data_IF_899591968676
#
_entry.id   IF_899591968676
#
_cell.length_a   1.000
_cell.length_b   1.000
_cell.length_c   1.000
_cell.angle_alpha   90.00
_cell.angle_beta   90.00
_cell.angle_gamma   90.00
#
_symmetry.space_group_name_H-M   'P 1'
#
loop_
_entity.id
_entity.type
_entity.pdbx_description
1 polymer ?
#
# COMPACT_ATOMS: atom_id res chain seq x y z
N UNK A 1 -6.53 -15.07 -12.17
CA UNK A 1 -7.45 -15.74 -11.39
C UNK A 1 -8.79 -14.41 -11.08
N UNK A 2 -9.42 -14.27 -10.64
CA UNK A 2 -10.49 -13.50 -10.59
C UNK A 2 -10.42 -13.10 -9.07
N UNK A 3 -10.13 -11.59 -8.65
CA UNK A 3 -10.38 -11.75 -7.50
C UNK A 3 -11.94 -12.92 -6.24
N UNK A 4 -11.62 -13.38 -4.70
CA UNK A 4 -12.31 -14.39 -4.47
C UNK A 4 -13.35 -13.64 -4.32
N UNK A 5 -15.05 -14.66 -5.04
CA UNK A 5 -16.10 -13.69 -4.72
C UNK A 5 -16.04 -13.54 -2.84
N UNK A 6 -17.29 -12.53 -2.45
CA UNK A 6 -17.84 -12.67 -0.96
C UNK A 6 -18.63 -13.67 -0.89
N UNK A 7 -18.39 -13.81 0.57
CA UNK A 7 -19.19 -15.13 1.27
C UNK A 7 -18.49 -15.06 2.56
N UNK A 8 -20.01 -16.03 3.12
CA UNK A 8 -19.96 -15.93 4.74
C UNK A 8 -19.06 -16.23 5.70
N UNK A 9 -18.35 -15.16 6.38
CA UNK A 9 -17.29 -15.54 7.31
C UNK A 9 -15.98 -15.23 6.83
N UNK A 10 -16.02 -14.43 5.68
CA UNK A 10 -15.14 -13.81 4.81
C UNK A 10 -14.88 -12.51 4.68
N UNK A 11 -13.30 -11.88 4.44
CA UNK A 11 -13.34 -10.93 4.77
C UNK A 11 -12.18 -10.38 3.86
N UNK A 12 -12.02 -8.78 3.36
CA UNK A 12 -10.85 -8.38 3.24
C UNK A 12 -10.76 -7.26 4.32
N UNK A 13 -9.48 -7.73 4.37
CA UNK A 13 -8.18 -6.78 5.29
C UNK A 13 -7.66 -5.93 4.85
N UNK A 14 -7.94 -4.55 5.40
CA UNK A 14 -7.18 -3.29 4.64
C UNK A 14 -6.41 -2.06 5.64
N UNK A 15 -4.94 -2.30 5.35
CA UNK A 15 -4.26 -1.65 6.53
C UNK A 15 -4.47 -0.49 6.33
N UNK A 16 -4.15 0.68 7.30
CA UNK A 16 -4.22 1.67 6.89
C UNK A 16 -5.34 2.35 6.23
N UNK A 17 -6.37 1.63 6.56
CA UNK A 17 -7.72 2.41 6.14
C UNK A 17 -8.63 3.40 6.55
N UNK A 18 -7.74 4.45 7.34
CA UNK A 18 -8.65 5.75 8.47
C UNK A 18 -8.03 6.50 7.32
N UNK A 19 -7.70 6.41 6.28
CA UNK A 19 -7.50 7.70 5.03
C UNK A 19 -6.76 7.40 3.75
N UNK A 20 -7.28 8.11 2.69
CA UNK A 20 -6.14 8.23 1.14
C UNK A 20 -6.73 6.68 0.81
N UNK A 21 -6.04 6.65 0.05
CA UNK A 21 -6.40 5.34 -0.78
C UNK A 21 -6.58 3.90 0.06
N UNK A 22 -6.30 3.73 0.96
CA UNK A 22 -6.27 2.69 1.93
C UNK A 22 -8.54 2.28 2.47
N UNK A 23 -8.61 4.27 2.11
CA UNK A 23 -10.29 3.85 2.81
C UNK A 23 -10.85 4.23 1.78
N UNK A 24 -10.44 4.15 0.32
CA UNK A 24 -11.13 3.92 -1.11
C UNK A 24 -11.08 2.35 -1.39
N UNK A 25 -9.74 1.83 -1.20
CA UNK A 25 -10.13 0.32 -1.37
C UNK A 25 -10.79 0.16 -0.49
N UNK A 26 -11.13 0.14 0.81
CA UNK A 26 -11.56 -0.34 1.58
C UNK A 26 -13.84 -0.11 1.04
N UNK A 27 -13.76 1.08 0.83
CA UNK A 27 -15.06 1.16 0.35
C UNK A 27 -14.98 0.29 -1.24
N UNK A 28 -14.57 0.41 -2.28
CA UNK A 28 -14.45 0.19 -3.83
C UNK A 28 -14.67 -1.81 -3.26
N UNK A 29 -14.10 -2.59 -2.48
CA UNK A 29 -14.31 -3.95 -1.97
C UNK A 29 -15.49 -4.27 -1.42
N UNK A 30 -16.18 -3.23 -0.61
CA UNK A 30 -17.45 -3.11 0.22
C UNK A 30 -18.36 -2.76 -0.95
N UNK A 31 -18.50 -1.95 -1.82
CA UNK A 31 -19.39 -1.92 -3.61
C UNK A 31 -19.24 -3.27 -4.06
N UNK A 32 -18.22 -4.17 -3.74
CA UNK A 32 -18.55 -5.52 -4.77
C UNK A 32 -18.66 -6.57 -3.80
N UNK A 33 -19.52 -6.22 -2.53
CA UNK A 33 -20.15 -7.13 -1.82
C UNK A 33 -19.24 -7.93 -0.63
N UNK A 34 -17.48 -7.70 -0.37
CA UNK A 34 -17.00 -7.89 0.55
C UNK A 34 -17.16 -7.24 1.98
N UNK A 35 -17.28 -7.78 2.74
CA UNK A 35 -17.31 -7.50 3.92
C UNK A 35 -15.83 -7.35 4.44
N UNK A 36 -15.22 -5.90 5.31
CA UNK A 36 -14.15 -5.26 5.07
C UNK A 36 -13.74 -5.55 6.86
N UNK A 37 -12.64 -5.87 6.95
CA UNK A 37 -11.94 -5.44 7.81
C UNK A 37 -10.97 -4.08 8.14
N UNK A 38 -10.95 -3.35 8.81
CA UNK A 38 -10.10 -2.26 8.67
C UNK A 38 -9.54 -1.90 9.60
N UNK A 39 -8.22 -1.65 9.18
CA UNK A 39 -7.18 -1.83 10.53
C UNK A 39 -5.84 -0.53 10.00
N UNK A 40 -6.23 0.11 11.44
CA UNK A 40 -5.63 1.23 11.72
C UNK A 40 -5.20 2.03 13.06
N UNK A 41 -4.70 3.15 13.48
CA UNK A 41 -4.85 3.48 14.57
C UNK A 41 -5.98 4.44 14.97
N UNK A 42 -6.42 5.06 14.52
CA UNK A 42 -7.25 5.87 14.25
C UNK A 42 -8.50 5.79 14.47
N UNK A 43 -9.22 5.24 15.82
CA UNK A 43 -10.70 4.11 15.97
C UNK A 43 -11.76 5.11 15.58
N UNK A 44 -11.95 6.47 16.09
CA UNK A 44 -12.81 7.45 15.36
C UNK A 44 -12.82 7.22 13.77
N UNK A 45 -11.69 7.85 12.96
CA UNK A 45 -11.91 7.06 11.40
C UNK A 45 -12.40 6.17 10.80
N UNK A 46 -11.68 4.43 11.82
CA UNK A 46 -12.24 3.54 10.82
C UNK A 46 -13.56 3.36 11.17
N UNK A 47 -14.34 3.51 12.69
CA UNK A 47 -15.72 4.23 12.99
C UNK A 47 -16.48 4.16 12.40
N UNK A 48 -16.30 5.32 11.49
CA UNK A 48 -16.77 6.71 10.58
C UNK A 48 -17.01 5.74 9.32
N UNK A 49 -16.06 5.69 8.93
CA UNK A 49 -15.48 4.54 7.59
C UNK A 49 -16.31 3.34 7.48
N UNK A 50 -16.53 2.64 8.20
CA UNK A 50 -17.61 1.23 8.92
C UNK A 50 -18.52 1.80 8.54
N UNK A 51 -19.50 3.16 9.59
CA UNK A 51 -21.03 3.01 9.40
C UNK A 51 -21.34 3.74 7.82
N UNK A 52 -20.29 3.68 7.20
CA UNK A 52 -20.52 4.04 5.77
C UNK A 52 -20.85 2.67 5.01
N UNK A 53 -20.18 1.62 5.02
CA UNK A 53 -19.48 0.39 4.97
C UNK A 53 -21.16 -0.61 4.59
N UNK A 54 -21.53 -1.50 3.46
CA UNK A 54 -22.43 -2.80 3.75
C UNK A 54 -22.05 -3.47 5.34
N UNK A 55 -21.25 -3.74 5.02
CA UNK A 55 -20.71 -4.43 6.44
C UNK A 55 -19.25 -4.84 6.44
N UNK A 56 -18.89 -4.18 7.96
CA UNK A 56 -17.06 -3.97 8.06
C UNK A 56 -17.56 -4.40 9.63
N UNK A 57 -15.91 -4.72 9.92
CA UNK A 57 -15.45 -4.70 11.70
C UNK A 57 -13.88 -3.60 11.54
N UNK A 58 -13.73 -3.18 12.53
CA UNK A 58 -12.58 -2.03 12.76
C UNK A 58 -12.01 -3.02 14.06
N UNK A 59 -10.33 -3.16 13.79
CA UNK A 59 -9.04 -3.55 14.37
C UNK A 59 -8.23 -2.05 14.42
N UNK A 60 -8.45 -1.44 15.90
CA UNK A 60 -7.24 -0.19 16.08
C UNK A 60 -6.34 -1.02 16.43
N UNK A 61 -5.24 -0.65 15.68
CA UNK A 61 -3.76 -1.22 15.98
C UNK A 61 -2.91 -0.55 15.45
N UNK A 62 -1.57 -0.52 15.73
CA UNK A 62 -0.21 0.48 15.50
C UNK A 62 0.28 -0.81 14.52
N UNK A 63 0.81 -0.87 13.67
CA UNK A 63 1.68 -1.89 13.01
C UNK A 63 2.90 -1.67 12.72
N UNK A 64 3.41 -0.85 13.62
CA UNK A 64 4.68 -1.15 14.32
C UNK A 64 5.16 -1.44 15.84
N UNK A 65 3.66 -1.73 16.32
CA UNK A 65 3.64 -3.06 17.30
C UNK A 65 3.93 -4.44 16.55
N UNK A 66 4.79 -4.90 17.15
CA UNK A 66 4.90 -6.13 16.72
C UNK A 66 4.34 -7.10 17.01
N UNK A 67 4.14 -7.26 18.83
CA UNK A 67 3.21 -8.17 19.87
C UNK A 67 1.59 -8.14 18.89
N UNK A 68 0.89 -6.93 18.79
CA UNK A 68 -0.09 -6.21 18.74
C UNK A 68 -0.48 -6.88 16.87
N UNK A 69 0.78 -6.97 16.19
CA UNK A 69 0.65 -6.96 14.48
C UNK A 69 0.48 -8.73 14.60
N UNK A 70 0.96 -9.56 15.88
CA UNK A 70 1.30 -11.14 15.58
C UNK A 70 -0.17 -11.72 16.16
N UNK A 71 -0.83 -10.78 17.52
CA UNK A 71 -2.35 -11.29 17.25
C UNK A 71 -3.30 -10.51 16.44
N UNK A 72 -2.96 -10.10 15.07
CA UNK A 72 -4.02 -9.51 14.23
C UNK A 72 -5.20 -10.47 13.76
N UNK A 73 -4.10 -11.73 13.66
CA UNK A 73 -4.68 -12.70 12.76
C UNK A 73 -5.98 -13.24 14.04
N UNK A 74 -5.47 -13.67 15.19
CA UNK A 74 -6.91 -13.91 16.15
C UNK A 74 -7.62 -13.17 16.57
N UNK A 75 -7.47 -11.99 16.75
CA UNK A 75 -8.91 -11.00 16.49
C UNK A 75 -9.66 -10.98 15.00
N UNK A 76 -8.96 -11.35 14.03
CA UNK A 76 -10.30 -11.38 13.00
C UNK A 76 -10.76 -12.74 12.90
N UNK A 77 -10.13 -13.83 13.87
CA UNK A 77 -10.73 -14.99 14.21
C UNK A 77 -11.75 -14.79 15.12
N UNK A 78 -11.31 -14.07 15.91
CA UNK A 78 -12.36 -13.96 17.40
C UNK A 78 -13.89 -13.05 16.72
N UNK A 79 -13.86 -12.23 15.72
CA UNK A 79 -14.87 -11.82 14.73
C UNK A 79 -15.47 -12.87 13.76
N UNK A 80 -14.87 -13.98 14.34
CA UNK A 80 -15.57 -15.14 13.29
C UNK A 80 -15.43 -14.76 11.78
N UNK A 81 -14.13 -14.39 11.43
CA UNK A 81 -13.61 -13.99 9.91
C UNK A 81 -12.68 -14.87 10.11
N UNK A 82 -12.45 -15.05 8.24
CA UNK A 82 -10.95 -15.49 7.69
C UNK A 82 -11.04 -14.73 6.63
N UNK A 83 -9.30 -14.54 6.72
CA UNK A 83 -8.87 -13.17 5.47
C UNK A 83 -8.94 -14.05 4.00
N UNK A 84 -9.67 -13.78 2.99
CA UNK A 84 -9.53 -14.40 1.87
C UNK A 84 -8.86 -13.14 0.82
N UNK A 85 -8.87 -11.65 1.28
CA UNK A 85 -8.16 -10.86 0.17
C UNK A 85 -7.17 -9.74 1.46
N UNK A 86 -5.92 -9.21 1.52
CA UNK A 86 -5.25 -8.60 2.12
C UNK A 86 -4.57 -7.65 1.16
N UNK A 87 -4.84 -6.39 1.83
CA UNK A 87 -4.40 -5.05 1.23
C UNK A 87 -3.50 -4.57 2.39
N UNK A 88 -2.26 -4.35 2.02
CA UNK A 88 -1.21 -3.93 2.82
C UNK A 88 -0.88 -2.53 2.16
N UNK A 89 -1.72 -1.54 2.62
CA UNK A 89 -1.86 -0.17 2.26
C UNK A 89 -0.89 0.78 3.06
N UNK A 90 -1.15 0.44 4.19
CA UNK A 90 -0.74 1.32 5.61
C UNK A 90 0.98 1.56 5.26
N UNK A 91 1.81 2.89 5.29
CA UNK A 91 2.89 3.41 4.78
C UNK A 91 2.96 4.79 5.10
N UNK A 92 4.44 5.25 6.11
CA UNK A 92 4.80 6.30 6.55
C UNK A 92 5.46 7.05 5.04
N UNK A 93 5.83 7.91 5.75
CA UNK A 93 7.33 8.58 4.81
C UNK A 93 8.13 9.72 5.67
N UNK A 94 9.52 9.79 5.25
CA UNK A 94 10.48 10.86 5.67
C UNK A 94 10.65 11.68 5.48
N UNK A 95 11.05 13.12 5.13
CA UNK A 95 11.84 13.87 4.62
C UNK A 95 13.08 14.86 4.67
N UNK A 96 14.06 14.68 3.71
CA UNK A 96 14.96 14.94 4.02
C UNK A 96 16.12 14.29 3.79
N UNK A 97 18.21 14.47 3.71
CA UNK A 97 18.72 13.76 3.73
C UNK A 97 18.77 12.80 4.72
N UNK A 98 19.12 11.58 4.93
CA UNK A 98 19.17 10.17 5.86
C UNK A 98 20.40 11.21 7.29
N UNK A 99 21.26 12.15 6.65
CA UNK A 99 22.41 12.94 7.51
C UNK A 99 21.28 13.58 8.84
N UNK A 100 20.27 14.05 8.48
CA UNK A 100 19.49 15.30 9.37
C UNK A 100 18.28 14.58 9.52
N UNK A 101 17.68 13.03 9.08
CA UNK A 101 17.09 12.75 9.41
C UNK A 101 16.82 11.93 10.72
N UNK A 102 15.53 12.12 11.89
CA UNK A 102 15.09 11.38 12.82
C UNK A 102 15.62 9.58 13.00
N UNK A 103 16.38 8.94 13.21
CA UNK A 103 16.60 7.48 13.49
C UNK A 103 15.54 6.85 13.41
N UNK A 104 14.60 7.40 14.96
CA UNK A 104 13.27 7.02 15.55
C UNK A 104 12.06 6.91 14.50
N UNK A 105 12.10 7.95 13.37
CA UNK A 105 11.41 7.90 12.57
C UNK A 105 11.45 7.22 11.46
N UNK A 106 12.51 7.23 11.02
CA UNK A 106 13.45 6.27 9.73
C UNK A 106 13.01 4.42 10.09
N UNK A 107 13.43 4.40 11.11
CA UNK A 107 13.25 2.88 11.67
C UNK A 107 11.50 2.68 11.83
N UNK A 108 10.64 3.26 11.97
CA UNK A 108 9.41 3.36 12.49
C UNK A 108 8.69 2.95 10.81
N UNK A 109 9.46 3.69 10.13
CA UNK A 109 8.67 4.03 8.74
C UNK A 109 9.13 2.20 8.29
N UNK A 110 10.49 2.04 8.61
CA UNK A 110 10.93 0.93 7.65
C UNK A 110 9.64 -0.33 8.43
N UNK A 111 9.73 -0.54 9.71
CA UNK A 111 8.61 -1.27 10.31
C UNK A 111 7.25 -1.69 9.91
N UNK A 112 7.12 -0.22 9.61
CA UNK A 112 5.49 -0.54 8.94
C UNK A 112 5.28 -0.40 7.45
N UNK A 113 6.41 0.09 6.69
CA UNK A 113 6.47 -0.06 5.28
C UNK A 113 7.09 -1.50 4.42
N UNK A 114 7.82 -2.04 5.42
CA UNK A 114 8.79 -3.47 5.37
C UNK A 114 8.34 -4.81 6.06
N UNK A 115 8.23 -4.36 6.97
CA UNK A 115 8.73 -5.66 7.89
C UNK A 115 7.09 -6.23 8.45
N UNK A 116 6.00 -5.30 8.60
CA UNK A 116 5.31 -5.23 8.10
C UNK A 116 3.97 -5.88 7.05
N UNK A 117 4.32 -5.32 6.24
CA UNK A 117 4.20 -6.11 4.77
C UNK A 117 4.61 -7.39 4.84
N UNK A 118 5.95 -8.07 5.02
CA UNK A 118 6.00 -9.48 5.27
C UNK A 118 5.71 -10.07 5.99
N UNK A 119 5.72 -9.92 7.29
CA UNK A 119 5.28 -10.36 8.15
C UNK A 119 3.50 -10.93 7.84
N UNK A 120 2.88 -9.56 7.36
CA UNK A 120 1.38 -9.58 7.42
C UNK A 120 1.42 -10.86 6.90
N UNK A 121 1.96 -11.16 4.93
CA UNK A 121 2.10 -11.94 3.86
C UNK A 121 2.67 -13.80 4.75
N UNK A 122 3.59 -13.08 5.26
CA UNK A 122 4.05 -14.83 5.85
C UNK A 122 2.93 -15.65 6.78
N UNK A 123 2.00 -14.80 7.35
CA UNK A 123 0.90 -14.90 8.35
C UNK A 123 -0.61 -15.82 7.66
N UNK A 124 -0.45 -14.72 6.46
CA UNK A 124 -1.64 -15.16 6.05
C UNK A 124 -1.94 -15.99 5.04
N UNK A 125 -1.02 -15.91 4.06
CA UNK A 125 -0.39 -16.37 2.59
C UNK A 125 -0.89 -18.38 3.40
N UNK A 126 -0.38 -18.57 4.39
CA UNK A 126 -0.27 -20.28 4.48
C UNK A 126 -1.79 -20.71 4.26
N UNK A 127 -2.60 -20.02 5.43
CA UNK A 127 -4.37 -20.31 5.32
C UNK A 127 -4.70 -19.76 3.62
N UNK A 128 -4.89 -19.04 2.86
CA UNK A 128 -4.86 -18.73 1.73
C UNK A 128 -4.16 -19.77 0.96
N UNK A 129 -3.74 -20.44 0.99
CA UNK A 129 -2.68 -21.05 -0.21
C UNK A 129 -3.50 -22.81 0.12
N UNK A 130 -3.41 -23.29 1.64
CA UNK A 130 -4.32 -24.07 2.08
C UNK A 130 -5.72 -24.19 1.62
N UNK A 131 -6.80 -23.23 1.61
CA UNK A 131 -7.86 -23.22 1.07
C UNK A 131 -8.03 -22.96 -0.71
N UNK A 132 -6.60 -22.79 -1.00
CA UNK A 132 -6.53 -22.68 -2.68
C UNK A 132 -7.17 -21.07 -3.23
N UNK A 133 -7.55 -20.08 -2.32
CA UNK A 133 -7.96 -18.91 -2.32
C UNK A 133 -7.67 -17.81 -1.39
N UNK A 134 -7.29 -16.84 -2.51
CA UNK A 134 -6.98 -15.94 -1.94
C UNK A 134 -6.74 -14.30 -2.61
N UNK A 135 -6.21 -13.09 -1.96
CA UNK A 135 -5.83 -12.26 -2.88
C UNK A 135 -4.89 -11.17 -2.36
N UNK A 136 -3.45 -10.89 -2.22
CA UNK A 136 -2.79 -10.25 -2.05
C UNK A 136 -2.93 -8.99 -3.15
N UNK A 137 -2.88 -7.31 -2.21
CA UNK A 137 -2.21 -6.76 -2.89
C UNK A 137 -1.25 -5.72 -1.96
N UNK A 138 -0.38 -5.37 -2.01
CA UNK A 138 0.78 -4.49 -1.95
C UNK A 138 1.20 -3.42 -2.82
N UNK A 139 0.70 -2.34 -1.39
CA UNK A 139 0.83 -1.00 -2.29
C UNK A 139 2.65 0.07 -1.69
N UNK A 140 2.73 -0.53 -3.16
CA UNK A 140 4.48 0.20 -3.19
C UNK A 140 3.91 1.89 -3.87
N UNK A 141 4.81 2.29 -4.49
CA UNK A 141 4.88 3.36 -5.15
C UNK A 141 5.32 3.56 -6.76
N UNK A 142 5.37 4.23 -7.77
CA UNK A 142 6.10 4.62 -8.48
C UNK A 142 7.35 5.32 -8.02
N UNK A 143 7.70 5.40 -6.74
CA UNK A 143 9.27 5.77 -6.53
C UNK A 143 10.02 4.65 -6.26
N UNK A 144 9.41 3.02 -6.03
CA UNK A 144 10.06 1.62 -6.57
C UNK A 144 10.84 1.60 -7.57
N UNK A 145 10.57 2.73 -8.57
CA UNK A 145 11.16 2.08 -9.72
C UNK A 145 12.86 3.01 -10.00
N UNK A 146 13.04 4.15 -8.40
CA UNK A 146 14.08 4.83 -9.18
C UNK A 146 14.62 5.26 -7.68
N UNK A 147 15.78 5.60 -7.70
CA UNK A 147 16.52 5.59 -6.17
C UNK A 147 15.65 7.76 -5.89
N UNK A 148 15.72 7.77 -4.59
CA UNK A 148 14.68 8.78 -4.12
C UNK A 148 15.65 9.50 -2.96
N UNK A 149 16.38 10.50 -3.68
CA UNK A 149 17.14 11.08 -3.16
C UNK A 149 16.04 12.35 -1.99
N UNK A 150 16.76 12.23 -0.99
CA UNK A 150 15.54 13.40 0.08
C UNK A 150 14.71 12.40 1.09
N UNK A 151 14.34 10.87 -0.09
CA UNK A 151 13.37 10.23 1.08
C UNK A 151 13.99 8.77 0.97
N UNK A 152 15.12 8.09 1.15
CA UNK A 152 15.93 7.31 0.60
C UNK A 152 15.32 5.96 1.00
N UNK A 153 15.00 6.29 2.92
CA UNK A 153 14.28 4.98 3.05
C UNK A 153 13.18 4.44 2.79
N UNK A 154 12.20 5.19 2.52
CA UNK A 154 10.89 5.37 1.49
C UNK A 154 10.99 4.98 0.41
N UNK A 155 11.81 5.63 -0.32
CA UNK A 155 12.28 4.78 -2.14
C UNK A 155 12.68 3.21 -2.02
N UNK A 156 13.64 3.12 -1.52
CA UNK A 156 13.90 1.35 -0.56
C UNK A 156 12.75 0.61 -0.14
N UNK A 157 12.08 1.11 0.44
CA UNK A 157 10.79 0.68 1.33
C UNK A 157 10.12 0.07 0.15
N UNK A 158 9.75 0.58 -0.46
CA UNK A 158 8.66 0.79 -1.59
C UNK A 158 9.37 -0.04 -2.52
N UNK A 159 10.57 -0.02 -3.10
CA UNK A 159 11.65 -0.90 -3.99
C UNK A 159 11.33 -2.22 -3.31
N UNK A 160 11.52 -2.37 -2.10
CA UNK A 160 11.38 -3.69 -1.43
C UNK A 160 10.01 -4.65 -1.57
N UNK A 161 8.51 -3.74 -1.67
CA UNK A 161 7.57 -3.97 -1.37
C UNK A 161 7.00 -4.47 -2.99
N UNK A 162 7.83 -3.45 -4.31
CA UNK A 162 7.51 -4.38 -5.48
C UNK A 162 7.97 -5.70 -5.88
N UNK A 163 9.65 -5.84 -5.41
CA UNK A 163 10.27 -7.23 -5.77
C UNK A 163 9.62 -7.98 -4.81
N UNK A 164 9.63 -8.06 -3.99
CA UNK A 164 8.32 -8.71 -2.76
C UNK A 164 7.58 -9.58 -3.41
N UNK A 165 6.58 -8.42 -3.81
CA UNK A 165 5.46 -8.67 -4.17
C UNK A 165 5.59 -9.49 -5.73
N UNK A 166 6.09 -9.14 -6.54
CA UNK A 166 6.49 -10.28 -7.79
C UNK A 166 7.23 -11.52 -7.31
N UNK A 167 7.87 -11.79 -6.29
CA UNK A 167 8.53 -13.02 -6.01
C UNK A 167 7.46 -14.22 -5.61
N UNK A 168 6.40 -13.28 -4.35
CA UNK A 168 5.76 -13.62 -4.03
C UNK A 168 4.87 -14.22 -4.86
N UNK A 169 3.74 -13.27 -6.15
CA UNK A 169 3.05 -13.96 -7.24
C UNK A 169 3.76 -15.25 -8.30
N UNK A 170 5.18 -14.87 -8.37
CA UNK A 170 6.17 -16.17 -8.70
C UNK A 170 6.06 -17.82 -7.76
N UNK A 171 5.88 -17.48 -6.25
CA UNK A 171 5.51 -18.53 -5.70
C UNK A 171 4.22 -19.08 -5.55
N UNK A 172 2.87 -18.34 -6.08
CA UNK A 172 1.50 -18.54 -5.40
C UNK A 172 0.96 -19.02 -7.03
N UNK A 173 1.68 -19.29 -8.20
CA UNK A 173 1.32 -19.82 -9.29
C UNK A 173 0.71 -21.39 -9.03
N UNK A 174 -0.28 -21.55 -9.42
CA UNK A 174 -0.87 -22.66 -9.10
C UNK A 174 -1.71 -22.87 -8.10
N UNK A 175 -1.67 -22.29 -6.81
CA UNK A 175 -2.31 -22.45 -5.53
C UNK A 175 -3.44 -21.62 -5.46
N UNK A 176 -4.11 -21.17 -6.42
CA UNK A 176 -5.25 -20.28 -6.05
C UNK A 176 -5.00 -19.15 -5.53
N UNK A 177 -3.95 -18.34 -5.34
CA UNK A 177 -4.05 -16.88 -4.59
C UNK A 177 -3.24 -16.49 -5.75
N UNK A 178 -3.29 -15.29 -5.63
CA UNK A 178 -2.90 -14.05 -6.36
C UNK A 178 -2.20 -12.63 -5.73
N UNK A 179 -0.58 -12.39 -6.50
CA UNK A 179 -0.99 -11.52 -5.61
C UNK A 179 -0.44 -9.88 -6.40
N UNK A 180 -0.62 -8.70 -6.34
CA UNK A 180 -0.73 -7.64 -7.38
C UNK A 180 0.38 -6.44 -6.28
N UNK A 181 0.88 -5.83 -6.96
CA UNK A 181 1.81 -4.72 -6.87
C UNK A 181 0.79 -3.43 -6.96
N UNK A 182 0.59 -2.69 -6.07
CA UNK A 182 0.19 -1.16 -6.50
C UNK A 182 0.97 -0.05 -6.59
N UNK A 183 1.48 0.49 -7.49
CA UNK A 183 2.20 1.42 -7.81
C UNK A 183 1.82 2.86 -8.15
N UNK A 184 1.22 3.58 -7.16
CA UNK A 184 0.46 4.89 -7.57
C UNK A 184 2.19 5.82 -7.18
N UNK A 185 1.48 7.13 -8.62
CA UNK A 185 2.31 8.18 -8.48
C UNK A 185 1.67 9.25 -7.80
N UNK A 186 1.77 10.13 -7.37
CA UNK A 186 1.44 11.34 -6.65
C UNK A 186 -0.15 11.63 -6.64
N UNK A 187 -1.04 11.25 -5.19
CA UNK A 187 -2.55 10.93 -4.68
C UNK A 187 -2.64 12.14 -4.08
N UNK A 188 -3.88 12.77 -4.22
CA UNK A 188 -4.35 13.64 -2.96
C UNK A 188 -5.06 13.04 -1.87
N UNK A 189 -3.95 13.06 -1.05
CA UNK A 189 -4.16 12.11 0.16
C UNK A 189 -4.01 12.70 1.29
N UNK A 190 -3.07 13.77 1.67
CA UNK A 190 -2.98 14.25 3.07
C UNK A 190 -1.44 13.16 3.14
N UNK A 191 -1.06 12.39 2.21
CA UNK A 191 0.28 11.27 2.59
C UNK A 191 1.07 12.81 2.87
N UNK A 192 1.80 13.62 1.59
CA UNK A 192 2.78 13.91 1.74
C UNK A 192 2.81 15.56 2.91
N UNK A 193 1.51 15.79 3.23
CA UNK A 193 1.50 16.55 4.79
C UNK A 193 2.04 16.02 6.05
N UNK A 194 1.42 14.47 6.16
CA UNK A 194 2.42 13.85 7.03
C UNK A 194 3.90 13.36 7.39
N UNK A 195 4.36 13.43 5.98
CA UNK A 195 5.55 12.94 5.78
C UNK A 195 6.56 14.56 5.91
N UNK A 196 6.10 15.27 6.05
CA UNK A 196 6.45 16.86 5.88
C UNK A 196 6.61 17.97 4.74
N UNK A 197 5.98 17.41 3.86
CA UNK A 197 5.76 18.43 2.81
C UNK A 197 4.79 19.29 2.37
N UNK A 198 5.06 20.54 2.58
CA UNK A 198 3.80 21.62 1.98
C UNK A 198 3.07 21.48 1.21
N UNK A 199 1.60 21.56 1.08
CA UNK A 199 1.04 21.26 -0.32
C UNK A 199 1.84 21.92 -1.87
N UNK A 200 2.24 22.99 -1.47
CA UNK A 200 2.75 23.79 -2.63
C UNK A 200 4.33 23.46 -2.67
N UNK A 201 4.85 22.54 -2.32
CA UNK A 201 6.12 21.99 -2.63
C UNK A 201 5.68 20.80 -3.45
N UNK A 202 4.66 19.95 -2.72
CA UNK A 202 4.39 18.55 -3.29
C UNK A 202 3.78 18.85 -4.70
N UNK A 203 2.91 20.21 -4.60
CA UNK A 203 1.92 20.87 -6.56
C UNK A 203 3.46 20.86 -7.40
N UNK A 204 4.17 21.70 -6.87
CA UNK A 204 5.76 22.31 -7.63
C UNK A 204 6.28 21.26 -8.11
N UNK A 205 6.70 20.14 -7.17
CA UNK A 205 7.76 19.37 -7.40
C UNK A 205 7.44 17.83 -8.52
N UNK A 206 6.20 18.40 -9.02
CA UNK A 206 5.79 16.79 -9.72
C UNK A 206 4.58 17.58 -10.57
N UNK A 207 4.42 17.48 -12.09
CA UNK A 207 3.21 18.05 -12.93
C UNK A 207 1.69 17.75 -12.72
N UNK A 208 1.09 18.55 -13.00
CA UNK A 208 -0.41 18.68 -12.18
C UNK A 208 -0.97 17.14 -13.28
N UNK A 209 -0.58 16.81 -14.20
CA UNK A 209 -1.31 15.80 -15.35
C UNK A 209 -0.71 14.32 -14.20
N UNK A 210 0.30 13.88 -13.45
CA UNK A 210 0.72 12.70 -12.72
C UNK A 210 -0.23 12.93 -11.53
N UNK A 211 -1.17 13.70 -11.17
CA UNK A 211 -1.89 13.76 -9.80
C UNK A 211 -3.33 13.35 -10.30
N UNK A 212 -3.34 12.32 -8.96
CA UNK A 212 -4.34 11.19 -8.94
C UNK A 212 -5.27 11.22 -8.19
N UNK A 213 -6.57 10.97 -8.17
CA UNK A 213 -7.66 11.35 -6.41
C UNK A 213 -7.28 9.49 -5.96
N UNK A 214 -7.15 9.44 -4.77
CA UNK A 214 -7.64 8.27 -4.01
C UNK A 214 -8.44 7.49 -4.76
N UNK A 215 -10.01 7.88 -4.99
CA UNK A 215 -11.17 7.07 -5.62
C UNK A 215 -10.55 5.97 -6.89
N UNK A 216 -9.80 7.07 -7.77
CA UNK A 216 -9.15 6.60 -9.01
C UNK A 216 -7.95 5.18 -8.73
N UNK A 217 -7.00 5.86 -8.11
CA UNK A 217 -5.90 4.83 -7.76
C UNK A 217 -7.16 3.33 -6.80
N UNK A 218 -7.94 3.57 -6.16
CA UNK A 218 -8.50 2.96 -5.80
C UNK A 218 -9.27 1.45 -6.27
N UNK A 219 -9.99 2.00 -7.43
CA UNK A 219 -10.42 1.90 -8.60
C UNK A 219 -9.64 0.38 -9.05
N UNK A 220 -8.45 1.44 -9.68
CA UNK A 220 -7.47 0.73 -10.81
C UNK A 220 -6.98 -0.23 -10.22
N UNK A 221 -6.82 -0.15 -8.46
CA UNK A 221 -6.15 -1.21 -8.02
C UNK A 221 -7.04 -2.49 -7.50
N UNK A 222 -8.48 -2.90 -7.27
CA UNK A 222 -9.36 -3.56 -7.17
C UNK A 222 -9.89 -4.02 -8.60
N UNK A 223 -9.03 -3.52 -9.51
CA UNK A 223 -9.62 -4.08 -11.01
C UNK A 223 -8.52 -4.43 -11.47
N UNK A 224 -7.31 -4.34 -11.05
CA UNK A 224 -5.61 -4.96 -11.07
C UNK A 224 -5.68 -6.19 -10.61
N UNK A 225 -6.12 -6.18 -9.23
CA UNK A 225 -5.95 -7.40 -8.71
C UNK A 225 -7.49 -8.30 -9.11
N UNK A 226 -8.85 -8.13 -9.71
CA UNK A 226 -9.23 -8.62 -10.58
C UNK A 226 -9.44 -9.18 -11.67
N UNK A 227 -8.18 -8.27 -12.35
CA UNK A 227 -7.40 -9.45 -13.71
C UNK A 227 -6.46 -10.05 -13.52
N UNK A 228 -5.81 -10.40 -12.41
CA UNK A 228 -4.65 -10.88 -12.00
C UNK A 228 -3.14 -10.08 -12.02
N UNK A 229 -3.32 -8.92 -12.19
CA UNK A 229 -2.15 -8.02 -12.55
C UNK A 229 -1.13 -8.53 -11.55
N UNK A 230 0.09 -8.75 -12.50
CA UNK A 230 1.23 -8.40 -11.41
C UNK A 230 1.34 -6.73 -10.79
N UNK A 231 1.37 -6.03 -11.39
CA UNK A 231 1.56 -4.64 -10.96
C UNK A 231 0.54 -3.62 -11.76
N UNK A 232 -0.02 -2.58 -11.37
CA UNK A 232 -0.76 -1.78 -11.21
C UNK A 232 -0.41 -0.24 -11.51
N UNK A 233 0.07 0.41 -12.36
CA UNK A 233 0.18 1.71 -12.31
C UNK A 233 -0.83 2.60 -12.76
N UNK A 234 -1.34 3.63 -11.78
CA UNK A 234 -2.27 3.82 -12.13
C UNK A 234 -2.15 5.71 -12.80
N UNK A 235 -2.89 5.94 -14.22
CA UNK A 235 -2.27 6.78 -15.14
C UNK A 235 -1.18 6.66 -15.37
N UNK A 236 -1.84 7.32 -17.31
CA UNK A 236 -1.26 6.74 -18.80
C UNK A 236 0.78 7.47 -18.37
N UNK A 237 0.47 8.82 -17.70
CA UNK A 237 1.60 9.67 -17.88
C UNK A 237 2.46 8.82 -16.42
N UNK A 238 2.35 8.89 -15.52
CA UNK A 238 2.63 8.14 -14.31
C UNK A 238 3.30 6.13 -14.56
N UNK A 239 2.64 5.51 -15.62
CA UNK A 239 2.99 4.67 -16.21
C UNK A 239 4.29 4.37 -17.60
N UNK A 240 4.44 5.74 -18.39
CA UNK A 240 5.49 5.96 -18.82
C UNK A 240 6.67 6.61 -18.67
N UNK A 241 6.37 7.42 -17.22
CA UNK A 241 7.24 7.90 -16.00
C UNK A 241 8.00 6.56 -15.51
N UNK A 242 7.55 5.88 -14.87
CA UNK A 242 7.91 4.96 -14.15
C UNK A 242 8.87 3.79 -15.29
N UNK A 243 8.18 3.15 -16.51
CA UNK A 243 9.21 2.76 -17.76
C UNK A 243 10.34 3.30 -17.97
N UNK A 244 10.16 4.90 -17.95
CA UNK A 244 11.37 5.30 -18.45
C UNK A 244 12.34 5.31 -17.74
N UNK A 245 12.01 5.50 -16.09
CA UNK A 245 13.42 5.57 -14.68
C UNK A 245 13.80 3.92 -14.76
N UNK A 246 12.83 2.93 -15.43
CA UNK A 246 13.87 1.63 -15.32
C UNK A 246 15.25 1.62 -16.34
N UNK A 247 14.56 2.35 -17.21
CA UNK A 247 15.84 2.56 -18.49
C UNK A 247 16.45 3.20 -18.77
N UNK A 248 16.37 4.05 -18.00
CA UNK A 248 17.62 5.75 -17.44
C UNK A 248 18.53 5.11 -16.85
N UNK A 249 20.01 5.30 -17.28
CA UNK A 249 21.21 5.14 -16.48
C UNK A 249 21.13 6.18 -15.29
N UNK A 250 21.46 5.24 -13.90
CA UNK A 250 21.34 5.96 -12.29
C UNK A 250 22.20 7.32 -12.81
N UNK A 251 23.29 7.33 -13.56
CA UNK A 251 24.20 8.17 -13.33
C UNK A 251 23.22 9.63 -14.10
N UNK A 252 22.50 9.40 -15.14
CA UNK A 252 21.92 10.17 -15.61
C UNK A 252 20.73 10.54 -14.71
N UNK A 253 19.87 9.70 -14.42
CA UNK A 253 19.29 10.23 -13.24
C UNK A 253 19.15 11.12 -12.39
N UNK A 254 20.25 10.54 -10.98
CA UNK A 254 20.17 10.63 -10.15
C UNK A 254 20.79 12.37 -9.65
N UNK A 255 21.49 13.40 -10.85
CA UNK A 255 21.98 14.59 -10.83
C UNK A 255 20.16 15.27 -10.96
N UNK A 256 19.50 14.84 -11.85
CA UNK A 256 18.08 15.50 -12.09
C UNK A 256 17.01 14.93 -10.86
N UNK A 257 16.73 14.34 -9.86
CA UNK A 257 15.88 13.55 -8.83
C UNK A 257 16.70 14.35 -7.75
N UNK A 258 18.06 14.65 -7.83
CA UNK A 258 18.42 15.41 -6.60
C UNK A 258 18.21 17.49 -7.03
N UNK A 259 18.01 17.77 -7.97
CA UNK A 259 17.96 19.08 -8.24
C UNK A 259 16.26 19.34 -8.40
N UNK A 260 15.29 18.17 -8.46
CA UNK A 260 13.65 18.49 -8.07
C UNK A 260 13.36 17.84 -6.98
N UNK A 261 14.12 17.29 -5.95
CA UNK A 261 13.09 16.95 -4.48
C UNK A 261 13.53 17.99 -3.61
N UNK A 262 12.26 18.38 -2.99
CA UNK A 262 11.99 19.32 -1.92
C UNK A 262 12.83 19.33 -0.96
N UNK A 263 12.90 18.19 -0.19
CA UNK A 263 13.98 18.04 1.17
C UNK A 263 15.36 17.38 1.05
N UNK A 264 15.96 18.15 -0.24
CA UNK A 264 17.14 18.45 -0.23
C UNK A 264 17.55 20.04 -0.33
N UNK A 265 16.61 20.87 -0.66
CA UNK A 265 16.44 22.37 -0.37
C UNK A 265 16.80 22.89 1.18
#
# INVERSE_FOLDING_TARGET
MPLPAPGPGRTAMVTGASSGIGAMIARELSRRGHHVTLVARSVDKLEALAAELVTADVIALDLADRPGRASLLDHVGELGRVVDILVNNAGLSTLGPVSRSDPTAEMNMIEVDVVAVADLCSRILPGMVQRGRGAVLNVASTAAFQPLPGQAGYGAGKAFVLSYTQSLAGELRGTGVTATTLCPGPVQTGFGERAGFSVEDAEAALPSVMWLTAEDVAKSAVEGMAKGRLVVIPGKVNRVAAALSQVTPRSLLLPVLVKGHPGLR
#
